data_IF_467164307552
#
_entry.id   IF_467164307552
#
_cell.length_a   1.000
_cell.length_b   1.000
_cell.length_c   1.000
_cell.angle_alpha   90.00
_cell.angle_beta   90.00
_cell.angle_gamma   90.00
#
_symmetry.space_group_name_H-M   'P 1'
#
loop_
_entity.id
_entity.type
_entity.pdbx_description
1 polymer ?
#
# COMPACT_ATOMS: atom_id res chain seq x y z
N UNK A 1 -7.07 -58.47 -23.52
CA UNK A 1 -6.89 -56.98 -22.74
C UNK A 1 -8.80 -56.73 -23.31
N UNK A 2 -9.23 -56.96 -22.14
CA UNK A 2 -10.90 -56.13 -22.01
C UNK A 2 -10.74 -54.75 -20.93
N UNK A 3 -10.93 -53.80 -21.76
CA UNK A 3 -11.54 -52.44 -21.23
C UNK A 3 -12.77 -52.36 -20.17
N UNK A 4 -12.55 -52.70 -19.30
CA UNK A 4 -13.93 -52.55 -18.09
C UNK A 4 -13.88 -50.73 -17.33
N UNK A 5 -14.16 -49.94 -18.82
CA UNK A 5 -14.18 -48.40 -18.38
C UNK A 5 -15.56 -48.65 -17.56
N UNK A 6 -16.13 -47.83 -16.22
CA UNK A 6 -17.23 -48.08 -16.12
C UNK A 6 -18.09 -46.49 -17.08
N UNK A 7 -19.24 -46.63 -16.92
CA UNK A 7 -19.86 -45.84 -18.11
C UNK A 7 -20.50 -44.51 -16.59
N UNK A 8 -19.70 -43.58 -17.26
CA UNK A 8 -20.25 -42.54 -16.16
C UNK A 8 -21.54 -41.53 -16.38
N UNK A 9 -21.90 -41.68 -15.07
CA UNK A 9 -23.66 -41.54 -15.43
C UNK A 9 -24.08 -39.97 -15.35
N UNK A 10 -24.95 -39.75 -16.08
CA UNK A 10 -24.66 -38.51 -16.99
C UNK A 10 -25.15 -37.32 -15.59
N UNK A 11 -25.57 -37.38 -15.12
CA UNK A 11 -25.45 -36.87 -13.70
C UNK A 11 -24.99 -36.04 -12.83
N UNK A 12 -23.52 -36.48 -12.92
CA UNK A 12 -22.14 -36.78 -12.37
C UNK A 12 -21.57 -35.44 -13.32
N UNK A 13 -21.97 -35.69 -14.32
CA UNK A 13 -21.26 -34.49 -15.34
C UNK A 13 -22.39 -32.98 -14.70
N UNK A 14 -23.37 -33.03 -15.06
CA UNK A 14 -24.44 -32.32 -13.97
C UNK A 14 -23.38 -31.42 -12.48
N UNK A 15 -23.40 -32.57 -11.95
CA UNK A 15 -23.23 -31.85 -10.94
C UNK A 15 -21.26 -31.08 -10.62
N UNK A 16 -20.70 -31.59 -11.74
CA UNK A 16 -19.31 -31.41 -11.81
C UNK A 16 -19.83 -29.99 -12.32
N UNK A 17 -20.50 -29.98 -13.49
CA UNK A 17 -20.52 -28.30 -14.30
C UNK A 17 -20.81 -27.23 -12.99
N UNK A 18 -22.02 -27.47 -12.10
CA UNK A 18 -22.61 -26.63 -11.07
C UNK A 18 -21.39 -26.30 -10.02
N UNK A 19 -20.25 -27.54 -9.80
CA UNK A 19 -18.95 -27.10 -9.00
C UNK A 19 -18.01 -26.15 -9.70
N UNK A 20 -18.04 -26.19 -10.57
CA UNK A 20 -17.27 -25.37 -11.82
C UNK A 20 -17.94 -24.32 -11.58
N UNK A 21 -18.88 -24.07 -12.05
CA UNK A 21 -19.86 -22.58 -12.17
C UNK A 21 -19.49 -21.77 -10.89
N UNK A 22 -20.01 -22.44 -9.77
CA UNK A 22 -19.70 -22.02 -8.42
C UNK A 22 -18.01 -21.74 -7.80
N UNK A 23 -17.29 -22.17 -8.48
CA UNK A 23 -16.36 -21.96 -8.21
C UNK A 23 -15.66 -20.85 -9.09
N UNK A 24 -15.95 -20.79 -10.08
CA UNK A 24 -15.87 -19.37 -11.24
C UNK A 24 -16.65 -18.28 -10.57
N UNK A 25 -17.74 -18.13 -9.87
CA UNK A 25 -18.60 -17.13 -9.46
C UNK A 25 -17.85 -16.62 -8.19
N UNK A 26 -17.18 -17.61 -7.82
CA UNK A 26 -16.28 -17.14 -6.16
C UNK A 26 -15.42 -16.03 -6.70
N UNK A 27 -14.50 -16.73 -7.98
CA UNK A 27 -13.59 -16.43 -8.48
C UNK A 27 -13.56 -14.87 -8.80
N UNK A 28 -14.68 -15.01 -9.76
CA UNK A 28 -15.04 -13.34 -10.18
C UNK A 28 -15.51 -12.53 -9.02
N UNK A 29 -16.06 -12.88 -8.08
CA UNK A 29 -16.71 -11.57 -6.97
C UNK A 29 -15.35 -10.65 -6.83
N UNK A 30 -14.18 -11.57 -6.63
CA UNK A 30 -13.05 -11.02 -5.91
C UNK A 30 -12.45 -9.93 -7.05
N UNK A 31 -12.42 -9.98 -8.43
CA UNK A 31 -12.13 -8.81 -9.22
C UNK A 31 -13.17 -7.67 -8.90
N UNK A 32 -14.09 -7.44 -8.49
CA UNK A 32 -15.25 -6.22 -8.18
C UNK A 32 -14.26 -5.42 -7.14
N UNK A 33 -13.31 -5.63 -6.73
CA UNK A 33 -12.55 -5.01 -5.66
C UNK A 33 -12.14 -3.46 -6.48
N UNK A 34 -12.11 -2.80 -6.42
CA UNK A 34 -11.85 -1.18 -6.79
C UNK A 34 -10.31 -1.16 -6.37
N UNK A 35 -9.28 -1.37 -7.30
CA UNK A 35 -7.71 -0.99 -7.16
C UNK A 35 -7.65 0.93 -6.22
N UNK A 36 -7.11 0.51 -5.00
CA UNK A 36 -6.48 2.31 -4.68
C UNK A 36 -5.18 2.50 -5.68
N UNK A 37 -5.37 3.26 -6.97
CA UNK A 37 -4.39 3.44 -7.58
C UNK A 37 -4.10 4.77 -8.21
N UNK A 38 -3.17 5.25 -7.73
CA UNK A 38 -3.21 6.76 -8.52
C UNK A 38 -1.65 7.56 -8.59
N UNK A 39 -1.66 8.55 -9.16
CA UNK A 39 -0.42 9.02 -9.60
C UNK A 39 -0.72 10.65 -8.21
N UNK A 40 0.19 10.39 -7.48
CA UNK A 40 0.56 11.48 -6.66
C UNK A 40 1.17 12.53 -7.26
N UNK A 41 0.54 14.07 -6.61
CA UNK A 41 1.04 15.03 -7.46
C UNK A 41 1.34 15.92 -6.36
N UNK A 42 2.40 16.59 -6.31
CA UNK A 42 2.82 17.70 -5.24
C UNK A 42 1.85 18.65 -4.90
N UNK A 43 1.03 18.95 -4.10
CA UNK A 43 -0.07 19.92 -3.66
C UNK A 43 0.72 20.93 -2.75
N UNK A 44 -0.04 21.97 -2.98
CA UNK A 44 0.23 23.02 -2.04
C UNK A 44 -0.06 22.95 -0.67
N UNK A 45 0.40 22.97 0.29
CA UNK A 45 0.22 22.22 1.90
C UNK A 45 -0.80 22.80 2.43
N UNK A 46 -2.55 22.47 2.62
CA UNK A 46 -3.11 23.26 3.09
C UNK A 46 -3.17 23.71 4.37
N UNK A 47 -3.87 24.88 4.41
CA UNK A 47 -3.57 25.38 5.64
C UNK A 47 -4.11 24.98 6.98
N UNK A 48 -4.65 23.60 6.90
CA UNK A 48 -4.56 22.61 8.00
C UNK A 48 -4.49 22.95 9.53
N UNK A 49 -4.87 23.01 10.16
CA UNK A 49 -3.30 22.70 11.63
C UNK A 49 -3.48 21.73 12.00
N UNK A 50 -2.57 21.13 11.43
CA UNK A 50 -2.04 19.48 11.43
C UNK A 50 -1.46 19.46 12.64
N UNK A 51 -1.38 18.24 13.54
CA UNK A 51 -0.26 17.57 15.00
C UNK A 51 0.84 18.29 14.17
N UNK A 52 1.95 19.14 14.90
CA UNK A 52 3.29 19.21 14.49
C UNK A 52 4.07 17.67 14.96
N UNK A 53 4.82 17.78 13.26
CA UNK A 53 5.21 16.28 13.03
C UNK A 53 6.51 16.30 13.55
N UNK A 54 6.76 15.14 14.44
CA UNK A 54 8.18 15.19 14.96
C UNK A 54 8.97 15.33 13.84
N UNK A 55 9.80 16.88 14.28
CA UNK A 55 10.70 16.65 12.93
C UNK A 55 11.68 15.71 12.96
N UNK A 56 11.81 15.07 11.69
CA UNK A 56 12.49 13.80 11.26
C UNK A 56 14.01 14.00 11.87
N UNK A 57 14.58 14.45 13.30
CA UNK A 57 15.69 14.26 13.40
C UNK A 57 16.35 13.50 13.64
N UNK A 58 17.34 12.47 12.59
CA UNK A 58 17.74 11.73 12.48
C UNK A 58 18.64 10.97 13.37
N UNK A 59 19.22 12.57 13.95
CA UNK A 59 20.38 12.13 15.18
C UNK A 59 20.20 11.35 16.63
N UNK A 60 18.60 10.91 16.33
CA UNK A 60 18.09 10.18 17.60
C UNK A 60 17.63 8.58 17.13
N UNK A 61 17.86 8.38 16.01
CA UNK A 61 17.53 6.78 15.51
C UNK A 61 18.79 6.39 16.11
N UNK A 62 18.49 4.70 16.41
CA UNK A 62 19.86 4.12 16.94
C UNK A 62 20.22 3.15 15.68
N UNK A 63 21.57 2.96 15.25
CA UNK A 63 22.40 3.02 14.49
C UNK A 63 22.01 1.97 13.49
N UNK A 64 21.08 0.71 13.62
CA UNK A 64 20.74 0.31 13.30
C UNK A 64 19.59 0.33 12.38
N UNK A 65 18.77 1.10 12.44
CA UNK A 65 17.58 1.90 11.68
C UNK A 65 18.17 2.82 10.41
N UNK A 66 19.76 3.89 10.90
CA UNK A 66 20.30 4.25 9.72
C UNK A 66 21.04 3.31 8.50
N UNK A 67 21.28 2.30 8.94
CA UNK A 67 22.36 1.17 8.62
C UNK A 67 21.29 0.44 7.62
N UNK A 68 19.71 0.04 8.01
CA UNK A 68 18.78 -0.35 6.88
C UNK A 68 18.37 0.56 6.25
N UNK A 69 18.19 1.47 6.05
CA UNK A 69 17.66 3.09 5.40
C UNK A 69 18.87 3.35 4.62
N UNK A 70 20.41 2.79 4.88
CA UNK A 70 21.34 3.05 3.62
C UNK A 70 21.35 2.11 2.54
N UNK A 71 20.65 0.51 3.29
CA UNK A 71 20.65 -0.55 2.59
C UNK A 71 19.56 -0.29 1.61
N UNK A 72 18.33 0.20 1.88
CA UNK A 72 17.08 0.61 1.48
C UNK A 72 17.36 1.48 0.19
N UNK A 73 18.31 2.52 0.35
CA UNK A 73 18.86 3.27 -0.62
C UNK A 73 19.45 2.92 -1.84
N UNK A 74 20.68 2.41 -1.12
CA UNK A 74 21.84 1.52 -2.18
C UNK A 74 20.69 0.73 -2.74
N UNK A 75 19.98 -0.29 -2.61
CA UNK A 75 18.74 -1.19 -3.36
C UNK A 75 17.56 -0.20 -4.15
N UNK A 76 17.32 0.71 -3.79
CA UNK A 76 16.43 1.96 -4.74
C UNK A 76 17.80 2.20 -5.61
N UNK A 77 18.58 2.91 -5.26
CA UNK A 77 19.17 3.50 -6.33
C UNK A 77 19.80 2.76 -7.39
N UNK A 78 20.32 0.81 -7.11
CA UNK A 78 20.66 0.04 -8.13
C UNK A 78 19.37 0.02 -8.62
N UNK A 79 18.29 0.25 -8.79
CA UNK A 79 16.94 -0.25 -9.46
C UNK A 79 16.28 -1.26 -8.97
N UNK A 80 16.84 -1.72 -7.65
CA UNK A 80 16.17 -2.66 -7.32
C UNK A 80 14.58 -2.45 -6.58
N UNK A 81 14.17 -3.45 -6.07
CA UNK A 81 12.80 -3.51 -5.34
C UNK A 81 13.63 -3.50 -3.80
N UNK A 82 13.13 -2.56 -2.68
CA UNK A 82 13.28 -2.30 -1.78
C UNK A 82 12.34 -2.62 -0.52
N UNK A 83 12.24 -3.02 0.67
CA UNK A 83 11.30 -3.19 1.90
C UNK A 83 11.25 -1.96 2.40
N UNK A 84 10.05 -1.51 2.41
CA UNK A 84 9.76 -0.05 3.92
C UNK A 84 10.35 -0.36 5.23
N UNK A 85 10.89 0.90 6.23
CA UNK A 85 11.43 0.62 7.36
C UNK A 85 10.01 0.02 8.39
N UNK A 86 9.21 0.89 8.04
CA UNK A 86 7.82 0.40 9.00
C UNK A 86 6.48 -0.47 7.85
N UNK A 87 6.55 -1.17 7.76
CA UNK A 87 5.86 -1.81 6.47
C UNK A 87 4.56 -2.01 7.08
N UNK A 88 4.31 -2.06 8.37
CA UNK A 88 2.41 -2.21 8.67
C UNK A 88 2.08 -0.89 9.59
N UNK A 89 0.83 -0.27 9.29
CA UNK A 89 0.13 0.36 10.04
C UNK A 89 -0.99 0.30 10.24
N UNK A 90 -1.70 0.52 11.23
CA UNK A 90 -3.06 -0.03 12.03
C UNK A 90 -3.61 0.62 12.87
N UNK A 91 -4.76 1.21 12.18
CA UNK A 91 -5.99 1.67 13.19
C UNK A 91 -7.07 0.81 14.06
N UNK A 92 -8.11 1.35 14.47
CA UNK A 92 -9.03 0.40 14.73
C UNK A 92 -9.92 0.02 13.55
N UNK A 93 -10.03 0.25 12.52
CA UNK A 93 -11.05 0.22 11.50
C UNK A 93 -9.82 -0.40 10.44
N UNK A 94 -8.75 -0.02 9.88
CA UNK A 94 -8.05 -0.12 9.06
C UNK A 94 -6.62 -0.85 9.30
N UNK A 95 -5.97 -1.52 8.08
CA UNK A 95 -4.94 -2.41 8.44
C UNK A 95 -4.19 -1.73 7.11
N UNK A 96 -2.98 -1.40 7.09
CA UNK A 96 -2.20 -1.14 5.98
C UNK A 96 -0.99 -1.90 5.79
N UNK A 97 -0.55 -2.43 4.73
CA UNK A 97 0.58 -3.25 5.28
C UNK A 97 1.23 -2.47 3.42
N UNK A 98 2.68 -2.18 3.39
CA UNK A 98 3.31 -1.89 2.54
C UNK A 98 4.02 -2.56 2.03
N UNK A 99 4.26 -3.51 1.06
CA UNK A 99 4.87 -4.54 0.44
C UNK A 99 6.61 -4.94 -0.19
N UNK A 100 6.38 -3.76 -1.06
CA UNK A 100 7.45 -2.98 -1.76
C UNK A 100 7.52 -1.26 -2.21
N UNK A 101 8.78 -1.23 -2.70
CA UNK A 101 9.18 0.28 -3.11
C UNK A 101 9.65 -0.04 -4.21
N UNK A 102 9.65 0.57 -5.47
CA UNK A 102 9.86 0.12 -6.73
C UNK A 102 10.87 1.52 -7.05
N UNK A 103 11.93 2.00 -7.55
CA UNK A 103 12.31 3.05 -7.92
C UNK A 103 11.59 3.00 -9.70
N UNK A 104 11.19 4.35 -9.81
CA UNK A 104 10.98 4.03 -11.27
C UNK A 104 11.93 5.95 -11.85
N UNK A 105 11.44 6.16 -13.27
CA UNK A 105 12.37 7.19 -13.82
C UNK A 105 12.16 8.74 -13.49
N UNK A 106 11.33 8.63 -12.64
CA UNK A 106 10.74 9.82 -12.19
C UNK A 106 10.30 10.08 -10.43
N UNK A 107 10.85 8.71 -9.78
CA UNK A 107 10.37 8.79 -8.53
C UNK A 107 10.01 7.44 -8.01
N UNK A 108 9.23 7.35 -7.31
CA UNK A 108 9.66 6.12 -6.14
C UNK A 108 7.58 5.37 -6.10
N UNK A 109 7.59 4.22 -6.48
CA UNK A 109 5.92 3.25 -6.91
C UNK A 109 6.17 2.88 -5.23
N UNK A 110 5.07 2.72 -4.70
CA UNK A 110 4.71 1.98 -3.15
C UNK A 110 3.67 0.99 -3.69
N UNK A 111 4.09 0.15 -2.86
CA UNK A 111 3.04 -1.12 -3.65
C UNK A 111 2.58 -2.02 -1.96
N UNK A 112 1.32 -2.15 -1.70
CA UNK A 112 0.72 -2.71 -0.94
C UNK A 112 -0.78 -3.14 -0.77
N UNK A 113 -1.04 -3.19 0.64
CA UNK A 113 -2.40 -4.00 0.75
C UNK A 113 -3.47 -3.34 2.05
N UNK A 114 -4.53 -2.48 1.82
CA UNK A 114 -5.11 -2.00 2.22
C UNK A 114 -6.38 -3.23 2.83
N UNK A 115 -6.61 -3.41 4.25
CA UNK A 115 -7.69 -4.38 4.49
C UNK A 115 -8.44 -3.43 5.90
N UNK A 116 -9.64 -4.03 5.97
CA UNK A 116 -10.80 -3.44 6.64
C UNK A 116 -10.60 -4.41 7.82
N UNK A 117 -10.87 -3.83 8.61
CA UNK A 117 -10.66 -4.66 9.97
C UNK A 117 -12.16 -4.58 11.19
N UNK A 118 -13.04 -3.38 10.12
CA UNK A 118 -14.37 -3.35 11.24
C UNK A 118 -15.08 -4.95 10.73
N UNK A 119 -16.39 -5.07 11.13
CA UNK A 119 -17.76 -5.72 10.95
C UNK A 119 -18.66 -5.37 10.02
N UNK A 120 -17.89 -4.16 9.47
CA UNK A 120 -19.02 -3.21 8.88
C UNK A 120 -18.20 -2.67 7.61
N UNK A 121 -18.79 -2.44 6.22
CA UNK A 121 -18.55 -1.93 5.35
C UNK A 121 -17.76 -0.82 5.59
N UNK A 122 -16.44 -0.50 5.07
CA UNK A 122 -15.59 0.73 5.36
C UNK A 122 -15.23 1.32 3.73
N UNK A 123 -15.61 2.44 3.24
CA UNK A 123 -15.49 3.25 2.47
C UNK A 123 -13.98 3.91 2.91
N UNK A 124 -12.98 3.52 1.98
CA UNK A 124 -11.51 4.17 2.10
C UNK A 124 -11.31 4.88 0.13
N UNK A 125 -11.58 6.46 0.52
CA UNK A 125 -11.21 7.04 -0.54
C UNK A 125 -9.43 7.24 -0.52
N UNK A 126 -9.12 7.35 -1.41
CA UNK A 126 -7.83 7.61 -1.89
C UNK A 126 -6.80 8.99 -1.30
N UNK A 127 -7.71 9.54 -1.53
CA UNK A 127 -7.35 10.87 -0.54
C UNK A 127 -7.25 10.59 0.84
N UNK A 128 -7.53 9.81 1.67
CA UNK A 128 -7.00 9.26 2.76
C UNK A 128 -5.88 9.26 3.07
N UNK A 129 -4.85 8.76 1.67
CA UNK A 129 -3.27 8.67 2.00
C UNK A 129 -2.80 10.02 1.23
N UNK A 130 -1.67 10.01 2.09
CA UNK A 130 -1.09 11.89 1.88
C UNK A 130 0.92 11.03 2.01
N UNK A 131 1.18 10.96 0.87
CA UNK A 131 3.16 11.02 1.43
C UNK A 131 3.85 12.30 1.71
N UNK A 132 4.52 12.57 2.38
CA UNK A 132 5.57 13.99 2.92
C UNK A 132 7.00 13.65 2.94
N UNK A 133 7.29 14.30 2.14
CA UNK A 133 9.53 14.50 2.04
C UNK A 133 9.70 14.66 3.44
N UNK A 134 11.11 14.58 3.50
CA UNK A 134 12.10 15.19 4.49
C UNK A 134 12.08 16.58 4.49
N UNK A 135 11.62 17.46 3.35
CA UNK A 135 11.42 18.79 3.32
C UNK A 135 10.41 19.24 3.88
N UNK A 136 9.37 18.39 4.20
CA UNK A 136 7.82 19.05 4.10
C UNK A 136 6.80 19.16 3.31
N UNK A 137 7.16 18.76 2.12
CA UNK A 137 6.32 18.75 0.55
C UNK A 137 5.28 17.78 0.73
N UNK A 138 4.31 17.69 0.56
CA UNK A 138 2.77 17.40 1.06
C UNK A 138 2.93 16.39 -0.56
N UNK A 139 2.02 15.20 -0.95
CA UNK A 139 1.71 14.57 -2.08
C UNK A 139 0.45 14.23 -1.82
N UNK A 140 0.04 14.38 -2.58
CA UNK A 140 -1.59 13.73 -2.76
C UNK A 140 -2.26 13.58 -4.14
N UNK A 141 -2.88 11.84 -3.81
CA UNK A 141 -3.33 11.66 -4.87
C UNK A 141 -4.61 12.70 -5.11
N UNK A 142 -4.66 13.35 -6.64
CA UNK A 142 -5.48 14.24 -6.89
C UNK A 142 -7.01 13.49 -7.06
N UNK A 143 -7.02 12.00 -7.03
CA UNK A 143 -8.13 11.01 -7.68
C UNK A 143 -8.95 10.85 -6.30
N UNK A 144 -10.32 11.18 -7.10
CA UNK A 144 -11.72 10.41 -6.34
C UNK A 144 -12.33 9.05 -5.81
N UNK A 145 -11.02 8.28 -6.22
CA UNK A 145 -10.99 6.75 -5.88
C UNK A 145 -11.49 6.04 -4.96
N UNK A 146 -12.51 5.47 -4.48
CA UNK A 146 -13.12 5.28 -3.50
C UNK A 146 -13.25 3.67 -3.26
N UNK A 147 -12.55 2.93 -3.07
CA UNK A 147 -12.25 1.47 -2.43
C UNK A 147 -13.96 1.21 -1.22
N UNK A 148 -14.30 0.33 -1.13
CA UNK A 148 -15.76 0.31 -0.45
C UNK A 148 -15.37 -1.35 -0.07
N UNK A 149 -14.99 -1.70 1.07
CA UNK A 149 -14.10 -2.76 1.49
C UNK A 149 -15.10 -3.68 2.53
N UNK A 150 -15.70 -4.70 2.25
CA UNK A 150 -16.59 -5.48 3.13
C UNK A 150 -15.72 -5.90 4.33
N UNK A 151 -16.27 -6.65 5.32
CA UNK A 151 -15.77 -6.57 6.56
C UNK A 151 -14.78 -7.56 6.10
N UNK A 152 -13.52 -7.27 6.66
CA UNK A 152 -12.23 -8.23 6.54
C UNK A 152 -12.29 -8.47 5.32
N UNK A 153 -12.34 -7.37 4.24
CA UNK A 153 -12.43 -7.37 2.99
C UNK A 153 -10.79 -6.63 2.57
N UNK A 154 -10.26 -6.79 1.58
CA UNK A 154 -8.72 -5.76 0.82
C UNK A 154 -8.70 -5.67 -0.10
N UNK A 155 -7.99 -4.52 -1.03
CA UNK A 155 -7.85 -4.28 -1.97
C UNK A 155 -6.18 -3.67 -1.94
N UNK A 156 -6.04 -4.10 -3.44
CA UNK A 156 -4.26 -3.58 -3.30
C UNK A 156 -3.99 -1.81 -3.50
N UNK A 157 -2.61 -1.40 -2.95
CA UNK A 157 -2.55 -0.12 -2.63
C UNK A 157 -1.37 0.08 -3.69
N UNK A 158 -1.58 1.04 -5.04
CA UNK A 158 -0.25 1.30 -5.82
C UNK A 158 -0.56 2.65 -5.72
N UNK A 159 0.75 3.44 -5.21
CA UNK A 159 0.71 4.79 -5.37
C UNK A 159 2.10 5.23 -6.19
N UNK A 160 2.28 6.17 -6.77
CA UNK A 160 3.41 6.49 -7.84
C UNK A 160 3.55 8.11 -7.11
N UNK A 161 4.67 8.54 -6.44
CA UNK A 161 5.29 9.58 -5.87
C UNK A 161 6.60 10.39 -7.02
N UNK A 162 6.31 11.33 -7.32
CA UNK A 162 7.43 11.82 -8.21
C UNK A 162 8.87 12.43 -6.88
N UNK A 163 9.60 11.87 -6.37
CA UNK A 163 10.32 11.70 -5.21
C UNK A 163 12.41 12.19 -5.77
N UNK A 164 12.34 13.49 -5.46
CA UNK A 164 13.99 13.36 -5.60
C UNK A 164 14.54 12.49 -4.79
N UNK A 165 15.72 11.97 -5.60
CA UNK A 165 16.49 11.31 -4.79
C UNK A 165 17.39 11.22 -3.70
N UNK A 166 17.48 10.61 -2.12
CA UNK A 166 18.14 11.13 -1.24
C UNK A 166 17.40 11.03 0.07
N UNK A 167 15.71 11.56 -0.70
CA UNK A 167 14.88 12.15 0.10
C UNK A 167 13.72 11.42 1.12
N UNK A 168 13.68 11.52 2.13
CA UNK A 168 12.98 10.83 3.07
C UNK A 168 11.52 10.54 3.10
N UNK A 169 10.33 9.42 3.30
CA UNK A 169 9.25 9.51 2.84
C UNK A 169 8.33 8.80 4.24
N UNK A 170 7.53 9.93 4.27
CA UNK A 170 6.36 9.14 5.26
C UNK A 170 4.91 8.95 4.43
N UNK A 171 4.79 8.07 4.95
CA UNK A 171 2.95 7.95 4.74
C UNK A 171 2.26 7.85 5.77
N UNK A 172 1.32 8.74 5.74
CA UNK A 172 0.24 9.25 6.42
C UNK A 172 -0.95 8.81 6.25
N UNK A 173 -1.61 8.12 7.06
CA UNK A 173 -3.09 7.68 6.35
C UNK A 173 -4.39 8.00 7.64
N UNK A 174 -5.31 9.11 6.81
CA UNK A 174 -5.91 9.91 7.26
C UNK A 174 -7.12 9.15 7.39
N UNK A 175 -7.94 8.47 8.16
CA UNK A 175 -9.34 8.17 8.03
C UNK A 175 -10.58 8.40 9.01
N UNK A 176 -11.07 9.67 9.12
CA UNK A 176 -11.37 10.15 10.47
C UNK A 176 -13.35 8.83 10.76
N UNK A 177 -13.31 8.96 11.85
CA UNK A 177 -12.98 9.52 13.09
C UNK A 177 -11.99 8.96 13.51
N UNK A 178 -10.96 7.70 12.88
CA UNK A 178 -9.44 7.47 13.82
C UNK A 178 -8.43 8.60 13.34
N UNK A 179 -7.56 8.34 14.53
CA UNK A 179 -6.47 8.97 14.36
C UNK A 179 -5.58 8.79 13.25
N UNK A 180 -4.90 9.72 12.58
CA UNK A 180 -4.06 9.20 11.50
C UNK A 180 -2.91 8.23 12.22
N UNK A 181 -2.80 7.06 11.10
CA UNK A 181 -1.99 5.87 11.09
C UNK A 181 -0.16 6.96 9.88
N UNK A 182 0.97 6.57 11.00
CA UNK A 182 1.71 7.00 10.12
C UNK A 182 2.82 5.84 10.31
N UNK A 183 3.58 5.98 8.95
CA UNK A 183 4.77 4.38 8.00
C UNK A 183 5.37 5.32 7.69
N UNK A 184 6.95 5.01 8.42
CA UNK A 184 8.56 5.50 7.74
C UNK A 184 8.45 4.68 6.63
N UNK A 185 8.60 5.22 5.33
CA UNK A 185 8.79 4.08 4.02
C UNK A 185 10.61 4.44 4.03
N UNK A 186 10.81 5.31 3.92
CA UNK A 186 12.25 6.15 3.64
C UNK A 186 13.09 6.79 4.89
N UNK A 187 13.93 6.57 5.04
CA UNK A 187 14.79 8.21 5.84
C UNK A 187 15.73 9.00 5.03
N UNK A 188 15.78 10.29 4.99
CA UNK A 188 16.41 10.61 4.45
C UNK A 188 18.02 10.31 5.01
N UNK A 189 19.20 10.29 3.83
CA UNK A 189 20.89 9.99 4.11
C UNK A 189 20.59 11.01 3.79
N UNK A 190 21.40 12.12 4.40
CA UNK A 190 22.42 13.15 3.95
C UNK A 190 23.64 12.78 3.84
N UNK A 191 24.18 12.11 3.00
CA UNK A 191 25.57 11.75 2.50
C UNK A 191 26.36 13.08 3.46
N UNK A 192 26.87 13.24 4.10
CA UNK A 192 27.61 13.75 4.51
C UNK A 192 29.04 13.58 3.82
N UNK A 193 28.98 14.35 2.59
CA UNK A 193 30.20 14.59 2.00
C UNK A 193 31.13 15.35 2.94
N UNK A 194 32.61 14.16 2.33
CA UNK A 194 33.93 14.65 3.35
C UNK A 194 34.21 15.97 2.89
#
# INVERSE_FOLDING_TARGET
MHDDAPPIPFWMIGLLGAFVLIGISIFMQQTRTVALSDQFARQPTPILPLPALPQLEVQNLSPEIQEMARNLWRQIGAGNRSQPIDPVGSSQRLRVIIDALEPTANGIRIRGTVTNLTNTELSVPISAFELRDSSGESYRAPGTTIANLPPGGSTPLELSVPLPNGRGLLLITHLPPDPPIEQRLLIDIQETQP
#
